data_IF_664288778062
#
_entry.id   IF_664288778062
#
_cell.length_a   1.000
_cell.length_b   1.000
_cell.length_c   1.000
_cell.angle_alpha   90.00
_cell.angle_beta   90.00
_cell.angle_gamma   90.00
#
_symmetry.space_group_name_H-M   'P 1'
#
loop_
_entity.id
_entity.type
_entity.pdbx_description
1 polymer ?
#
# COMPACT_ATOMS: atom_id res chain seq x y z
N UNK A 1 -4.69 -5.33 -15.02
CA UNK A 1 -3.56 -4.69 -15.21
C UNK A 1 -3.36 -3.44 -15.94
N UNK A 2 -2.56 -2.15 -15.11
CA UNK A 2 -2.42 -0.86 -15.63
C UNK A 2 -1.00 -0.77 -15.73
N UNK A 3 -0.59 0.13 -16.71
CA UNK A 3 0.47 0.27 -16.76
C UNK A 3 1.00 1.79 -17.78
N UNK A 4 1.65 2.44 -17.44
CA UNK A 4 1.88 4.40 -17.83
C UNK A 4 3.15 4.26 -17.76
N UNK A 5 3.25 5.61 -19.04
CA UNK A 5 4.99 5.88 -19.33
C UNK A 5 4.92 7.26 -19.32
N UNK A 6 5.70 8.20 -18.77
CA UNK A 6 6.08 9.58 -19.27
C UNK A 6 7.40 9.71 -19.51
N UNK A 7 7.62 11.01 -20.28
CA UNK A 7 9.26 11.06 -21.02
C UNK A 7 9.43 11.19 -19.50
N UNK A 8 10.74 11.52 -19.88
CA UNK A 8 12.21 12.01 -18.96
C UNK A 8 12.37 13.48 -19.19
N UNK A 9 12.26 14.42 -17.65
CA UNK A 9 12.85 15.33 -18.18
C UNK A 9 13.21 16.06 -16.94
N UNK A 10 14.15 17.37 -16.54
CA UNK A 10 14.63 17.81 -15.97
C UNK A 10 13.78 18.51 -14.98
N UNK A 11 12.45 18.92 -15.08
CA UNK A 11 11.53 19.41 -14.45
C UNK A 11 10.85 18.33 -13.76
N UNK A 12 10.00 18.61 -12.41
CA UNK A 12 9.01 17.93 -11.91
C UNK A 12 8.20 17.52 -12.60
N UNK A 13 7.20 16.44 -12.69
CA UNK A 13 6.40 16.16 -13.44
C UNK A 13 5.07 15.43 -12.57
N UNK A 14 3.88 16.09 -12.37
CA UNK A 14 2.91 15.57 -12.01
C UNK A 14 2.37 14.33 -12.74
N UNK A 15 1.91 12.84 -11.92
CA UNK A 15 0.70 12.11 -12.18
C UNK A 15 0.01 12.16 -11.35
N UNK A 16 -1.45 12.38 -11.93
CA UNK A 16 -2.40 11.75 -10.49
C UNK A 16 -3.45 11.66 -11.14
N UNK A 17 -3.94 10.44 -10.42
CA UNK A 17 -4.82 9.50 -10.86
C UNK A 17 -5.75 9.12 -9.53
N UNK A 18 -7.19 9.13 -10.29
CA UNK A 18 -8.30 8.19 -9.42
C UNK A 18 -8.61 6.91 -10.03
N UNK A 19 -8.99 6.12 -9.52
CA UNK A 19 -9.63 4.58 -9.28
C UNK A 19 -10.74 4.87 -8.43
N UNK A 20 -12.06 4.50 -9.21
CA UNK A 20 -12.87 3.80 -8.49
C UNK A 20 -13.73 2.52 -8.66
N UNK A 21 -13.81 1.66 -7.94
CA UNK A 21 -14.25 0.29 -7.77
C UNK A 21 -15.37 -0.09 -7.00
N UNK A 22 -16.43 -0.84 -7.74
CA UNK A 22 -17.73 -1.56 -6.88
C UNK A 22 -17.78 -2.45 -7.08
N UNK A 23 -17.61 -2.96 -6.66
CA UNK A 23 -18.39 -4.56 -6.34
C UNK A 23 -19.62 -5.01 -5.85
N UNK A 24 -20.29 -5.70 -6.57
CA UNK A 24 -21.68 -5.91 -6.33
C UNK A 24 -22.01 -7.30 -5.92
N UNK A 25 -23.15 -7.81 -5.32
CA UNK A 25 -23.51 -9.37 -4.70
C UNK A 25 -22.27 -10.33 -5.44
N UNK A 26 -21.75 -11.12 -5.29
CA UNK A 26 -20.48 -12.04 -5.54
C UNK A 26 -19.72 -11.64 -6.94
N UNK A 27 -19.37 -10.44 -6.51
CA UNK A 27 -18.46 -10.07 -7.45
C UNK A 27 -17.38 -10.02 -6.97
N UNK A 28 -16.20 -10.58 -7.96
CA UNK A 28 -14.55 -9.99 -7.44
C UNK A 28 -14.51 -9.35 -8.49
N UNK A 29 -13.55 -8.50 -8.22
CA UNK A 29 -12.30 -7.72 -8.75
C UNK A 29 -11.14 -8.17 -7.99
N UNK A 30 -10.02 -7.98 -9.25
CA UNK A 30 -8.79 -7.92 -9.22
C UNK A 30 -7.76 -6.64 -9.74
N UNK A 31 -7.49 -5.25 -8.79
CA UNK A 31 -7.17 -4.69 -9.66
C UNK A 31 -5.29 -4.61 -9.35
N UNK A 32 -4.45 -4.57 -10.68
CA UNK A 32 -3.06 -4.84 -10.05
C UNK A 32 -2.21 -3.38 -10.98
N UNK A 33 -1.73 -2.85 -10.42
CA UNK A 33 -0.73 -2.06 -11.03
C UNK A 33 0.67 -2.16 -11.11
N UNK A 34 1.69 -1.96 -11.80
CA UNK A 34 2.91 -1.85 -11.66
C UNK A 34 3.35 -0.34 -12.58
N UNK A 35 4.16 0.44 -11.38
CA UNK A 35 4.44 1.46 -11.78
C UNK A 35 5.90 1.73 -11.58
N UNK A 36 6.47 2.77 -12.91
CA UNK A 36 7.99 2.51 -12.50
C UNK A 36 8.51 3.75 -13.57
N UNK A 37 8.16 4.95 -12.59
CA UNK A 37 8.34 6.30 -13.24
C UNK A 37 9.60 6.77 -12.84
N UNK A 38 9.87 7.52 -14.07
CA UNK A 38 11.06 8.20 -13.87
C UNK A 38 11.62 8.99 -12.46
N UNK A 39 12.66 8.79 -11.39
CA UNK A 39 12.98 8.84 -10.34
C UNK A 39 13.65 10.40 -9.89
N UNK A 40 14.14 11.23 -11.12
CA UNK A 40 14.80 11.82 -10.86
C UNK A 40 16.23 11.67 -11.82
N UNK A 41 17.40 12.69 -11.55
CA UNK A 41 18.52 12.30 -11.60
C UNK A 41 19.53 11.87 -10.40
N UNK A 42 21.05 11.93 -10.69
CA UNK A 42 21.71 10.95 -9.99
C UNK A 42 21.56 12.41 -8.42
N UNK A 43 21.38 13.55 -8.93
CA UNK A 43 21.16 14.15 -7.95
C UNK A 43 19.73 14.73 -6.71
N UNK A 44 19.01 13.86 -7.88
CA UNK A 44 17.73 14.33 -7.17
C UNK A 44 16.68 14.95 -7.81
N UNK A 45 17.51 15.66 -8.81
CA UNK A 45 16.40 17.07 -9.65
C UNK A 45 15.55 16.32 -10.39
N UNK A 46 14.47 16.52 -10.86
CA UNK A 46 13.24 16.31 -11.76
C UNK A 46 12.47 15.14 -11.11
N UNK A 47 11.68 14.42 -12.25
CA UNK A 47 11.31 13.04 -11.24
C UNK A 47 9.91 13.45 -11.66
N UNK A 48 9.30 12.39 -11.47
CA UNK A 48 8.06 12.47 -11.25
C UNK A 48 7.31 12.08 -10.07
N UNK A 49 6.17 12.91 -9.70
CA UNK A 49 4.83 13.15 -8.04
C UNK A 49 3.90 12.47 -9.09
N UNK A 50 3.78 10.90 -8.32
CA UNK A 50 2.92 10.12 -8.54
C UNK A 50 2.32 10.01 -7.54
N UNK A 51 0.74 10.92 -7.63
CA UNK A 51 -0.36 10.79 -6.53
C UNK A 51 -1.26 10.44 -7.09
N UNK A 52 -2.15 9.46 -6.17
CA UNK A 52 -2.97 8.19 -6.87
C UNK A 52 -3.81 7.73 -5.50
N UNK A 53 -5.18 8.17 -5.65
CA UNK A 53 -6.28 8.07 -5.23
C UNK A 53 -6.93 6.65 -5.89
N UNK A 54 -7.05 5.39 -4.65
CA UNK A 54 -8.23 4.34 -5.18
C UNK A 54 -8.91 3.85 -4.11
N UNK A 55 -10.00 4.06 -4.81
CA UNK A 55 -11.15 3.63 -3.65
C UNK A 55 -12.19 2.27 -4.23
N UNK A 56 -12.35 1.55 -2.85
CA UNK A 56 -12.59 0.16 -3.33
C UNK A 56 -14.38 0.23 -2.81
N UNK A 57 -15.44 -0.35 -3.01
CA UNK A 57 -16.63 -0.71 -2.11
C UNK A 57 -17.02 -2.15 -2.69
N UNK A 58 -16.84 -2.42 -1.53
CA UNK A 58 -17.39 -4.22 -1.76
C UNK A 58 -18.80 -3.74 -0.94
N UNK A 59 -20.03 -3.24 -2.20
CA UNK A 59 -21.69 -2.79 -1.82
C UNK A 59 -22.11 -3.98 -1.59
N UNK A 60 -22.01 -5.26 -2.20
CA UNK A 60 -22.56 -6.48 -2.34
C UNK A 60 -22.17 -7.42 -0.98
N UNK A 61 -23.18 -8.87 -1.21
CA UNK A 61 -22.61 -9.74 -0.19
C UNK A 61 -21.69 -10.25 -1.02
N UNK A 62 -20.82 -10.85 -0.33
CA UNK A 62 -20.00 -12.15 -0.41
C UNK A 62 -19.41 -11.16 -1.61
N UNK A 63 -19.30 -10.13 -1.80
CA UNK A 63 -18.12 -9.41 -3.18
C UNK A 63 -16.78 -9.18 -2.44
N UNK A 64 -15.68 -9.02 -3.59
CA UNK A 64 -14.34 -9.05 -3.10
C UNK A 64 -13.72 -7.91 -3.95
N UNK A 65 -12.90 -7.05 -3.36
CA UNK A 65 -11.91 -6.53 -4.37
C UNK A 65 -10.50 -6.76 -3.58
N UNK A 66 -9.50 -6.82 -4.24
CA UNK A 66 -8.43 -7.27 -4.22
C UNK A 66 -6.94 -6.01 -5.10
N UNK A 67 -6.92 -5.26 -4.25
CA UNK A 67 -5.63 -4.01 -4.80
C UNK A 67 -4.57 -4.84 -4.51
N UNK A 68 -3.71 -4.73 -5.82
CA UNK A 68 -2.20 -5.40 -5.51
C UNK A 68 -1.14 -3.87 -6.74
N UNK A 69 -0.24 -3.63 -5.77
CA UNK A 69 0.27 -2.60 -6.64
C UNK A 69 1.70 -2.67 -6.42
N UNK A 70 2.87 -2.65 -6.90
CA UNK A 70 4.35 -2.48 -7.35
C UNK A 70 4.56 -1.02 -7.46
N UNK A 71 5.66 -0.89 -6.19
CA UNK A 71 5.90 0.66 -6.70
C UNK A 71 7.79 0.77 -6.69
N UNK A 72 7.96 1.10 -7.96
CA UNK A 72 9.62 1.61 -8.06
C UNK A 72 9.48 2.69 -9.11
N UNK A 73 10.70 3.03 -8.91
CA UNK A 73 10.65 4.69 -9.37
C UNK A 73 9.78 5.74 -8.50
N UNK A 74 9.71 7.05 -9.35
CA UNK A 74 8.93 8.08 -8.92
C UNK A 74 10.06 8.81 -8.13
N UNK A 75 10.28 10.35 -7.91
CA UNK A 75 10.50 11.12 -7.48
C UNK A 75 9.76 10.80 -5.40
N UNK A 76 8.49 10.98 -5.81
CA UNK A 76 7.65 10.99 -4.77
C UNK A 76 6.55 9.96 -4.91
N UNK A 77 6.02 9.12 -4.51
CA UNK A 77 5.12 8.49 -4.25
C UNK A 77 3.75 8.52 -2.94
N UNK A 78 2.84 9.03 -3.41
CA UNK A 78 1.77 9.49 -2.65
C UNK A 78 0.21 8.32 -2.90
N UNK A 79 0.07 7.40 -2.33
CA UNK A 79 -0.87 6.20 -2.96
C UNK A 79 -1.76 5.67 -2.07
N UNK A 80 -2.75 5.88 -1.43
CA UNK A 80 -3.45 5.03 -0.49
C UNK A 80 -4.86 4.32 -1.20
N UNK A 81 -4.69 2.90 -1.71
CA UNK A 81 -5.88 2.27 -1.93
C UNK A 81 -6.86 2.30 -0.81
N UNK A 82 -8.27 2.45 -0.96
CA UNK A 82 -9.19 2.02 0.24
C UNK A 82 -10.19 0.88 0.04
N UNK A 83 -10.69 0.52 0.94
CA UNK A 83 -11.96 -0.50 0.80
C UNK A 83 -13.16 -0.26 1.93
N UNK A 84 -14.01 0.04 1.75
CA UNK A 84 -15.33 0.01 2.29
C UNK A 84 -15.99 -1.75 1.93
N UNK A 85 -15.83 -1.91 3.36
CA UNK A 85 -16.68 -3.76 3.34
C UNK A 85 -17.90 -3.78 3.78
N UNK A 86 -18.97 -2.97 2.92
CA UNK A 86 -20.44 -2.75 3.30
C UNK A 86 -20.94 -3.69 3.26
N UNK A 87 -21.01 -4.92 2.54
CA UNK A 87 -21.75 -6.27 1.98
C UNK A 87 -21.50 -7.59 3.37
N UNK A 88 -22.65 -7.98 3.90
CA UNK A 88 -22.04 -9.07 4.94
C UNK A 88 -20.78 -10.29 3.87
N UNK A 89 -20.12 -10.51 4.79
CA UNK A 89 -19.15 -11.82 4.11
C UNK A 89 -18.43 -10.91 2.89
N UNK A 90 -18.31 -9.93 3.05
CA UNK A 90 -17.15 -9.33 1.98
C UNK A 90 -15.68 -9.13 1.82
N UNK A 91 -14.61 -9.46 1.70
CA UNK A 91 -13.54 -9.47 1.67
C UNK A 91 -12.70 -7.84 0.94
N UNK A 92 -11.58 -7.38 1.77
CA UNK A 92 -10.80 -7.04 0.87
C UNK A 92 -9.13 -6.95 1.24
N UNK A 93 -8.66 -6.64 0.04
CA UNK A 93 -7.44 -7.46 0.04
C UNK A 93 -6.81 -6.26 -0.09
N UNK A 94 -5.09 -6.39 0.10
CA UNK A 94 -4.31 -5.08 -0.20
C UNK A 94 -3.00 -6.02 0.18
N UNK A 95 -2.16 -5.70 -1.10
CA UNK A 95 -0.89 -6.44 -1.30
C UNK A 95 0.06 -5.49 -2.31
N UNK A 96 1.38 -4.81 -1.39
CA UNK A 96 2.23 -3.80 -1.58
C UNK A 96 3.50 -4.05 -1.53
N UNK A 97 4.05 -3.92 -2.93
CA UNK A 97 5.29 -3.93 -2.59
C UNK A 97 6.03 -2.17 -2.94
N UNK A 98 7.25 -1.86 -2.31
CA UNK A 98 7.78 -0.58 -2.65
C UNK A 98 9.01 -0.42 -2.86
N UNK A 99 9.72 -0.48 -3.73
CA UNK A 99 11.06 0.05 -3.54
C UNK A 99 11.73 0.92 -3.81
N UNK A 100 12.07 1.95 -3.06
CA UNK A 100 12.90 3.36 -3.12
C UNK A 100 14.71 3.54 -2.90
N UNK A 101 14.99 3.65 -3.93
CA UNK A 101 16.48 4.10 -3.86
C UNK A 101 16.70 5.63 -4.15
N UNK A 102 18.12 5.86 -3.78
CA UNK A 102 18.73 7.30 -4.05
C UNK A 102 17.62 8.30 -3.33
N UNK A 103 17.22 9.14 -3.51
CA UNK A 103 16.46 10.36 -3.18
C UNK A 103 14.97 10.16 -2.92
N UNK A 104 14.69 8.95 -3.67
CA UNK A 104 12.92 8.75 -3.54
C UNK A 104 12.16 8.37 -2.23
N UNK A 105 11.07 8.95 -2.39
CA UNK A 105 9.95 9.11 -1.22
C UNK A 105 8.74 8.00 -1.66
N UNK A 106 8.60 7.18 -0.87
CA UNK A 106 7.28 6.58 -0.83
C UNK A 106 6.25 6.73 0.37
N UNK A 107 5.29 7.18 0.60
CA UNK A 107 4.00 7.33 1.66
C UNK A 107 2.78 6.85 1.05
N UNK A 108 2.78 5.38 0.77
CA UNK A 108 2.10 4.37 0.67
C UNK A 108 1.42 4.03 1.86
N UNK A 109 -0.27 3.10 1.46
CA UNK A 109 -0.79 2.40 2.41
C UNK A 109 -1.95 1.83 2.14
N UNK A 110 -2.91 1.80 2.98
CA UNK A 110 -4.48 1.69 2.99
C UNK A 110 -5.25 1.80 3.97
N UNK A 111 -6.47 2.09 3.33
CA UNK A 111 -7.46 2.20 4.64
C UNK A 111 -8.79 0.97 4.44
N UNK A 112 -8.96 -0.12 5.22
CA UNK A 112 -10.16 -0.93 5.22
C UNK A 112 -10.94 -0.47 6.15
N UNK A 113 -12.33 -0.18 5.88
CA UNK A 113 -13.24 -0.02 6.42
C UNK A 113 -14.45 -0.96 6.57
N UNK A 114 -14.57 -1.69 7.80
CA UNK A 114 -15.82 -2.88 7.84
C UNK A 114 -16.80 -2.50 8.40
N UNK A 115 -17.98 -2.89 7.41
CA UNK A 115 -19.45 -2.12 8.07
C UNK A 115 -20.65 -3.50 8.17
N UNK A 116 -20.03 -4.42 7.51
CA UNK A 116 -20.79 -5.49 7.04
C UNK A 116 -20.71 -6.58 7.75
N UNK A 117 -21.64 -7.52 8.39
CA UNK A 117 -21.15 -9.09 9.08
C UNK A 117 -19.77 -9.87 8.44
N UNK A 118 -19.27 -10.38 9.10
CA UNK A 118 -18.13 -11.52 8.79
C UNK A 118 -17.33 -11.23 7.70
N UNK A 119 -16.83 -9.52 7.57
CA UNK A 119 -16.33 -9.26 6.70
C UNK A 119 -14.95 -9.37 6.80
N UNK A 120 -14.01 -9.35 6.12
CA UNK A 120 -12.64 -9.79 6.07
C UNK A 120 -11.41 -9.00 5.12
N UNK A 121 -10.78 -8.34 6.23
CA UNK A 121 -9.51 -7.82 5.27
C UNK A 121 -8.40 -8.09 5.99
N UNK A 122 -7.28 -8.43 4.19
CA UNK A 122 -6.23 -9.05 4.29
C UNK A 122 -5.13 -7.67 4.14
N UNK A 123 -3.60 -7.87 4.80
CA UNK A 123 -3.17 -6.58 4.13
C UNK A 123 -1.38 -6.99 4.12
N UNK A 124 -0.74 -7.12 3.51
CA UNK A 124 0.53 -7.36 2.72
C UNK A 124 1.23 -6.24 2.34
N UNK A 125 2.20 -5.96 3.29
CA UNK A 125 2.93 -4.44 2.56
C UNK A 125 3.95 -4.94 3.02
N UNK A 126 4.92 -4.49 1.99
CA UNK A 126 6.47 -5.03 2.09
C UNK A 126 7.29 -3.73 1.10
N UNK A 127 8.22 -3.42 2.12
CA UNK A 127 9.04 -1.86 1.78
C UNK A 127 10.76 -2.29 1.47
N UNK A 128 11.26 -2.00 0.59
CA UNK A 128 13.08 -1.91 0.50
C UNK A 128 13.34 -0.53 0.28
N UNK A 129 14.33 -0.05 1.05
CA UNK A 129 15.06 0.89 1.07
C UNK A 129 16.26 1.10 1.04
N UNK A 130 16.64 1.70 0.46
CA UNK A 130 18.59 2.18 -0.33
C UNK A 130 18.71 3.08 -0.41
N UNK A 131 19.81 3.71 -0.36
CA UNK A 131 20.41 5.25 -0.69
C UNK A 131 19.73 5.55 0.76
N UNK A 132 19.88 6.74 -0.05
CA UNK A 132 18.69 8.29 1.25
C UNK A 132 17.46 7.98 1.30
N UNK A 133 17.07 7.08 0.54
CA UNK A 133 15.63 7.21 0.02
C UNK A 133 14.76 6.71 1.16
N UNK A 134 13.50 6.97 1.76
CA UNK A 134 12.30 6.75 2.72
C UNK A 134 11.66 6.26 2.13
N UNK A 135 11.03 5.28 2.80
CA UNK A 135 9.64 4.66 2.68
C UNK A 135 8.93 4.36 4.19
N UNK A 136 7.66 5.11 3.77
CA UNK A 136 6.47 4.92 4.89
C UNK A 136 5.21 4.04 4.52
N UNK A 137 4.91 3.10 5.15
CA UNK A 137 3.77 2.69 5.20
C UNK A 137 2.50 3.27 6.41
N UNK A 138 1.12 3.39 5.74
CA UNK A 138 -0.01 3.63 6.66
C UNK A 138 -0.90 3.02 6.59
N UNK A 139 -1.17 2.24 7.61
CA UNK A 139 -2.25 1.89 7.75
C UNK A 139 -3.71 2.27 8.53
N UNK A 140 -4.87 2.08 8.15
CA UNK A 140 -5.78 2.27 8.76
C UNK A 140 -7.00 1.24 8.09
N UNK A 141 -7.06 0.61 9.84
CA UNK A 141 -7.94 -0.20 10.26
C UNK A 141 -9.64 0.33 10.75
N UNK A 142 -10.57 0.19 10.33
CA UNK A 142 -11.63 0.38 11.35
C UNK A 142 -12.60 -0.04 10.94
N UNK A 143 -13.14 -0.52 12.56
CA UNK A 143 -14.50 -1.40 12.60
C UNK A 143 -15.61 -0.44 13.03
N UNK A 144 -17.07 -0.68 11.98
CA UNK A 144 -17.87 0.49 12.36
C UNK A 144 -18.99 -0.75 13.85
N UNK A 145 -19.75 0.02 14.13
CA UNK A 145 -20.85 -0.78 15.27
C UNK A 145 -21.39 -1.86 14.99
N UNK A 146 -21.73 -2.19 13.39
CA UNK A 146 -22.11 -3.17 12.75
C UNK A 146 -21.73 -4.40 12.36
N UNK A 147 -19.94 -4.44 12.30
CA UNK A 147 -19.33 -5.06 11.98
C UNK A 147 -19.05 -6.44 12.99
N UNK A 148 -19.85 -7.37 12.51
CA UNK A 148 -20.09 -8.57 14.08
C UNK A 148 -19.27 -9.17 13.17
N UNK A 149 -17.87 -9.80 13.98
CA UNK A 149 -17.65 -10.64 13.68
C UNK A 149 -16.64 -10.85 12.42
N UNK A 150 -16.17 -9.14 12.09
CA UNK A 150 -15.40 -8.98 11.34
C UNK A 150 -13.81 -9.14 11.51
N UNK A 151 -12.80 -9.54 10.79
CA UNK A 151 -11.71 -9.55 10.68
C UNK A 151 -10.43 -9.31 10.09
N UNK A 152 -9.52 -8.60 10.88
CA UNK A 152 -8.48 -8.50 9.83
C UNK A 152 -6.90 -8.77 10.28
N UNK A 153 -6.04 -9.15 8.64
CA UNK A 153 -4.69 -9.58 9.57
C UNK A 153 -4.12 -8.46 8.52
N UNK A 154 -2.96 -7.65 9.29
CA UNK A 154 -2.00 -6.83 8.88
C UNK A 154 -0.82 -7.57 8.93
N UNK A 155 0.35 -7.82 7.70
CA UNK A 155 1.31 -7.64 7.94
C UNK A 155 2.55 -6.54 6.73
N UNK A 156 3.49 -6.16 7.95
CA UNK A 156 4.01 -4.94 6.90
C UNK A 156 5.64 -5.02 7.63
N UNK A 157 6.57 -5.20 6.39
CA UNK A 157 8.03 -5.95 6.25
C UNK A 157 8.65 -4.79 5.82
N UNK A 158 9.21 -4.05 6.51
CA UNK A 158 10.60 -3.40 5.66
C UNK A 158 12.28 -3.76 5.59
N UNK A 159 13.03 -3.63 4.53
CA UNK A 159 14.27 -3.94 4.53
C UNK A 159 15.08 -2.78 4.39
N UNK A 160 15.87 -2.70 4.92
CA UNK A 160 16.89 -1.32 4.53
C UNK A 160 18.33 -1.97 4.23
N UNK A 161 18.47 -1.16 3.07
CA UNK A 161 19.77 -1.57 2.49
C UNK A 161 20.83 -0.39 2.85
N UNK A 162 21.91 -0.44 3.64
CA UNK A 162 22.42 0.71 4.20
C UNK A 162 22.16 1.89 5.20
N UNK A 163 23.14 3.10 5.41
CA UNK A 163 23.37 3.65 6.68
C UNK A 163 22.20 5.06 6.48
N UNK A 164 21.55 5.40 5.13
CA UNK A 164 21.29 6.61 4.74
C UNK A 164 19.60 6.62 4.38
N UNK A 165 19.25 5.53 4.10
CA UNK A 165 17.61 5.31 4.23
C UNK A 165 16.61 4.65 5.26
N UNK A 166 15.41 4.84 4.98
CA UNK A 166 14.61 4.98 6.01
C UNK A 166 13.75 4.07 5.83
N UNK A 167 13.26 3.31 6.76
CA UNK A 167 10.99 2.98 6.71
C UNK A 167 10.54 3.70 7.95
N UNK A 168 9.18 3.35 7.44
CA UNK A 168 8.16 3.99 8.71
C UNK A 168 7.00 3.26 8.93
N UNK A 169 6.68 2.82 9.81
CA UNK A 169 5.41 2.48 9.71
C UNK A 169 4.40 3.07 10.61
N UNK A 170 3.15 3.19 10.08
CA UNK A 170 2.35 4.30 10.91
C UNK A 170 1.13 3.95 10.50
N UNK A 171 0.73 2.47 11.60
CA UNK A 171 -0.42 1.44 11.97
C UNK A 171 -1.96 2.76 12.46
N UNK A 172 -3.17 2.57 12.24
CA UNK A 172 -4.17 3.57 12.93
C UNK A 172 -5.33 2.29 12.93
N UNK A 173 -5.71 1.96 14.23
CA UNK A 173 -6.38 0.79 14.63
C UNK A 173 -7.86 1.55 15.13
N UNK A 174 -9.32 1.27 14.54
CA UNK A 174 -10.36 2.00 15.19
C UNK A 174 -11.04 0.73 15.72
N UNK A 175 -11.22 0.40 16.77
CA UNK A 175 -12.43 -0.80 16.57
C UNK A 175 -13.86 -0.38 17.85
N UNK A 176 -15.31 0.06 16.76
CA UNK A 176 -16.42 -0.04 17.90
C UNK A 176 -16.83 -1.41 17.76
N UNK A 177 -16.60 -2.07 17.93
CA UNK A 177 -17.25 -3.81 17.90
C UNK A 177 -16.57 -4.63 18.66
N UNK A 178 -17.05 -5.73 19.65
CA UNK A 178 -16.16 -5.44 20.25
C UNK A 178 -16.16 -7.61 19.93
N UNK A 179 -16.46 -7.85 18.67
CA UNK A 179 -16.13 -9.01 18.35
C UNK A 179 -15.82 -9.44 17.28
N UNK A 180 -15.04 -8.22 16.32
CA UNK A 180 -13.65 -7.86 15.71
C UNK A 180 -12.44 -8.59 16.16
N UNK A 181 -11.84 -8.80 15.01
CA UNK A 181 -10.66 -9.74 15.98
C UNK A 181 -9.76 -9.32 14.77
N UNK A 182 -8.03 -8.94 15.50
CA UNK A 182 -7.42 -7.76 14.63
C UNK A 182 -6.13 -8.39 15.23
N UNK A 183 -5.12 -8.72 14.05
CA UNK A 183 -4.00 -9.41 14.05
C UNK A 183 -2.55 -8.27 13.47
N UNK A 184 -1.91 -7.78 13.80
CA UNK A 184 -1.44 -7.14 13.53
C UNK A 184 0.07 -7.40 13.56
N UNK A 185 1.15 -7.41 12.67
CA UNK A 185 2.41 -7.45 12.99
C UNK A 185 3.30 -6.77 11.81
N UNK A 186 4.38 -6.27 12.62
CA UNK A 186 5.59 -5.46 11.66
C UNK A 186 6.83 -5.82 12.16
N UNK A 187 7.40 -5.77 10.85
CA UNK A 187 9.30 -6.00 11.04
C UNK A 187 9.71 -4.87 10.49
N UNK A 188 11.32 -4.83 10.88
CA UNK A 188 12.30 -3.92 10.12
C UNK A 188 13.67 -4.79 10.52
N UNK A 189 14.11 -4.91 9.06
CA UNK A 189 15.39 -5.61 8.91
C UNK A 189 16.01 -4.59 8.49
N UNK A 190 17.45 -4.63 8.51
CA UNK A 190 18.41 -4.29 8.02
C UNK A 190 19.63 -5.07 7.75
N UNK A 191 20.14 -5.14 6.59
CA UNK A 191 21.24 -5.87 6.02
C UNK A 191 22.88 -4.83 5.48
N UNK A 192 23.50 -5.15 6.35
CA UNK A 192 24.71 -4.76 6.77
C UNK A 192 25.58 -5.20 5.56
N UNK A 193 26.33 -4.03 5.39
CA UNK A 193 28.27 -4.53 3.91
C UNK A 193 28.08 -6.19 4.08
N UNK A 194 28.75 -6.25 5.35
CA UNK A 194 29.27 -7.92 5.50
C UNK A 194 28.25 -8.98 4.95
N UNK A 195 27.04 -8.49 5.32
CA UNK A 195 25.87 -9.61 4.82
C UNK A 195 25.39 -9.70 3.03
N UNK A 196 25.85 -8.56 2.63
CA UNK A 196 25.90 -8.19 1.09
C UNK A 196 27.13 -8.47 0.62
N UNK A 197 27.94 -8.45 1.27
CA UNK A 197 29.49 -9.37 0.81
C UNK A 197 29.47 -10.72 0.92
N UNK A 198 28.76 -11.21 1.73
CA UNK A 198 28.25 -12.96 1.95
C UNK A 198 27.64 -13.33 1.36
N UNK A 199 26.58 -12.72 0.11
CA UNK A 199 25.94 -12.99 -0.66
C UNK A 199 25.90 -13.25 -1.81
N UNK A 200 27.44 -12.38 -2.36
CA UNK A 200 27.46 -12.03 -3.78
C UNK A 200 28.44 -13.41 -4.32
#
# INVERSE_FOLDING_TARGET
LEGCTAPKRDDNQLHAANVELIALDDAEIKYSTVQNWYPGDEDGKGGIYNFVTKRGLCAGKNSKISWTQVETGSAITWKYPSCILKGDNSIGEFYSVAITNNFQQADTGTKMTHIGKNTKSKIISKGISLGKSQNTYRGEVSFLRKADKARNYTQCDSLLVGNKCGAHTVPYIDSKNNTAVIEHEASTSKINEDQLYYCR
#
